data_IF_474238328649
#
_entry.id   IF_474238328649
#
_cell.length_a   1.000
_cell.length_b   1.000
_cell.length_c   1.000
_cell.angle_alpha   90.00
_cell.angle_beta   90.00
_cell.angle_gamma   90.00
#
_symmetry.space_group_name_H-M   'P 1'
#
loop_
_entity.id
_entity.type
_entity.pdbx_description
1 polymer ?
#
# COMPACT_ATOMS: atom_id res chain seq x y z
N UNK A 1 -42.00 -4.39 29.27
CA UNK A 1 -40.67 -4.73 29.20
C UNK A 1 -40.31 -4.85 28.00
N UNK A 2 -39.78 -4.48 26.84
CA UNK A 2 -39.11 -4.63 25.53
C UNK A 2 -37.61 -4.97 25.60
N UNK A 3 -36.97 -5.90 25.38
CA UNK A 3 -35.58 -6.15 25.50
C UNK A 3 -35.37 -5.57 24.61
N UNK A 4 -34.37 -4.52 24.98
CA UNK A 4 -33.48 -3.49 24.02
C UNK A 4 -32.23 -3.94 24.08
N UNK A 5 -31.69 -5.25 24.22
CA UNK A 5 -30.53 -5.90 23.79
C UNK A 5 -30.27 -6.79 22.33
N UNK A 6 -30.98 -6.60 21.02
CA UNK A 6 -30.98 -7.98 20.54
C UNK A 6 -30.59 -7.15 19.29
N UNK A 7 -30.54 -5.73 19.13
CA UNK A 7 -30.03 -4.97 17.74
C UNK A 7 -28.53 -4.95 17.40
N UNK A 8 -27.60 -5.05 18.67
CA UNK A 8 -26.30 -4.95 18.71
C UNK A 8 -25.29 -6.30 18.56
N UNK A 9 -25.35 -6.98 18.07
CA UNK A 9 -24.99 -8.53 17.86
C UNK A 9 -24.86 -9.29 16.77
N UNK A 10 -25.30 -8.82 15.72
CA UNK A 10 -25.08 -9.57 14.38
C UNK A 10 -23.42 -9.18 14.17
N UNK A 11 -22.41 -10.56 14.60
CA UNK A 11 -21.02 -9.81 13.97
C UNK A 11 -20.97 -10.70 12.72
N UNK A 12 -19.99 -10.37 11.87
CA UNK A 12 -19.60 -11.27 10.54
C UNK A 12 -19.58 -12.87 10.80
N UNK A 13 -19.73 -13.27 11.93
CA UNK A 13 -19.73 -14.75 12.21
C UNK A 13 -20.49 -14.96 11.48
N UNK A 14 -20.07 -16.27 10.66
CA UNK A 14 -21.08 -17.52 9.42
C UNK A 14 -21.22 -16.41 8.27
N UNK A 15 -21.09 -15.16 8.08
CA UNK A 15 -20.93 -14.93 6.66
C UNK A 15 -19.65 -15.55 5.85
N UNK A 16 -20.55 -15.75 4.56
CA UNK A 16 -19.98 -17.06 3.79
C UNK A 16 -21.00 -16.40 2.41
N UNK A 17 -20.02 -16.00 1.78
CA UNK A 17 -20.83 -16.03 -0.29
C UNK A 17 -21.27 -17.29 -0.18
N UNK A 18 -22.61 -17.53 -0.75
CA UNK A 18 -23.65 -18.53 -1.29
C UNK A 18 -23.63 -18.96 -2.73
N UNK A 19 -23.26 -17.87 -3.42
CA UNK A 19 -23.50 -17.36 -4.51
C UNK A 19 -22.30 -16.83 -5.52
N UNK A 20 -21.70 -17.22 -6.19
CA UNK A 20 -20.38 -16.23 -6.80
C UNK A 20 -20.74 -14.94 -7.32
N UNK A 21 -20.30 -14.14 -6.91
CA UNK A 21 -20.66 -12.34 -7.08
C UNK A 21 -19.31 -12.41 -8.19
N UNK A 22 -19.67 -11.53 -9.51
CA UNK A 22 -18.85 -11.28 -10.35
C UNK A 22 -17.91 -12.18 -10.36
N UNK A 23 -16.67 -12.21 -10.58
CA UNK A 23 -15.63 -12.79 -10.72
C UNK A 23 -15.07 -13.98 -9.57
N UNK A 24 -15.63 -13.22 -8.38
CA UNK A 24 -15.19 -14.01 -6.90
C UNK A 24 -15.80 -15.59 -6.74
N UNK A 25 -14.95 -16.56 -6.39
CA UNK A 25 -15.22 -17.43 -5.82
C UNK A 25 -15.28 -18.18 -4.38
N UNK A 26 -14.84 -17.47 -3.73
CA UNK A 26 -14.42 -17.46 -2.27
C UNK A 26 -14.57 -16.27 -1.54
N UNK A 27 -15.35 -15.99 -0.60
CA UNK A 27 -15.25 -15.25 0.48
C UNK A 27 -16.29 -15.21 1.83
N UNK A 28 -15.41 -15.66 2.70
CA UNK A 28 -15.60 -15.87 3.64
C UNK A 28 -14.99 -14.81 4.98
N UNK A 29 -15.89 -14.68 6.67
CA UNK A 29 -15.35 -14.11 7.43
C UNK A 29 -14.59 -15.29 8.70
N UNK A 30 -13.57 -15.36 8.98
CA UNK A 30 -13.46 -16.54 9.69
C UNK A 30 -13.18 -15.75 11.11
N UNK A 31 -13.84 -16.18 12.29
CA UNK A 31 -13.52 -15.18 13.83
C UNK A 31 -12.25 -15.68 14.06
N UNK A 32 -10.76 -14.81 14.51
CA UNK A 32 -9.79 -14.20 15.11
C UNK A 32 -9.93 -14.44 16.79
N UNK A 33 -11.02 -14.07 17.18
CA UNK A 33 -11.36 -13.86 18.60
C UNK A 33 -12.52 -14.35 18.87
N UNK A 34 -12.83 -15.27 19.72
CA UNK A 34 -13.92 -15.05 20.79
C UNK A 34 -14.53 -13.91 21.55
N UNK A 35 -15.25 -12.90 20.93
CA UNK A 35 -15.56 -11.59 21.83
C UNK A 35 -16.29 -11.17 21.39
N UNK A 36 -17.74 -10.28 21.73
CA UNK A 36 -18.55 -9.51 21.34
C UNK A 36 -17.80 -8.00 21.83
N UNK A 37 -17.64 -7.03 20.70
CA UNK A 37 -17.09 -5.74 21.08
C UNK A 37 -18.08 -4.54 20.54
N UNK A 38 -17.71 -3.25 20.31
CA UNK A 38 -18.46 -2.26 19.73
C UNK A 38 -17.56 -1.73 18.55
N UNK A 39 -16.51 -2.24 18.55
CA UNK A 39 -15.34 -2.21 17.61
C UNK A 39 -15.33 -3.81 16.85
N UNK A 40 -14.67 -3.26 15.10
CA UNK A 40 -14.47 -4.68 15.01
C UNK A 40 -13.21 -4.62 13.94
N UNK A 41 -12.58 -5.86 13.97
CA UNK A 41 -11.27 -5.65 12.95
C UNK A 41 -11.19 -6.53 12.25
N UNK A 42 -11.14 -6.10 10.73
CA UNK A 42 -10.94 -7.85 9.75
C UNK A 42 -9.28 -7.50 9.56
N UNK A 43 -8.69 -8.29 9.53
CA UNK A 43 -7.26 -8.97 8.76
C UNK A 43 -7.48 -9.73 7.48
N UNK A 44 -6.83 -9.27 6.81
CA UNK A 44 -6.88 -9.71 5.11
C UNK A 44 -4.94 -9.98 4.68
N UNK A 45 -5.26 -11.47 5.00
CA UNK A 45 -3.76 -11.71 4.39
C UNK A 45 -3.94 -12.09 2.69
N UNK A 46 -2.54 -11.30 2.61
CA UNK A 46 -2.18 -10.97 0.69
C UNK A 46 -1.42 -12.24 0.23
N UNK A 47 -1.57 -13.80 0.73
CA UNK A 47 -0.95 -14.47 -0.11
C UNK A 47 -0.89 -15.80 1.06
N UNK A 48 -0.79 -16.96 0.70
CA UNK A 48 -0.75 -17.98 1.30
C UNK A 48 0.61 -19.03 1.32
N UNK A 49 0.97 -19.59 1.69
CA UNK A 49 2.53 -20.67 2.02
C UNK A 49 2.20 -22.06 2.35
N UNK A 50 2.87 -22.80 2.13
CA UNK A 50 2.68 -23.94 2.29
C UNK A 50 3.32 -24.06 3.93
N UNK A 51 3.41 -25.04 4.84
CA UNK A 51 3.45 -24.87 6.50
C UNK A 51 3.24 -23.95 6.99
N UNK A 52 3.87 -23.49 7.69
CA UNK A 52 3.24 -22.63 9.24
C UNK A 52 2.23 -21.74 8.61
N UNK A 53 2.25 -21.09 7.41
CA UNK A 53 1.10 -19.74 6.80
C UNK A 53 0.51 -20.52 5.84
N UNK A 54 0.12 -21.44 6.27
CA UNK A 54 -1.03 -22.30 5.02
C UNK A 54 -2.72 -21.67 5.61
N UNK A 55 -2.62 -21.55 6.71
CA UNK A 55 -4.45 -20.55 7.19
C UNK A 55 -4.16 -19.20 7.19
N UNK A 56 -4.91 -18.51 6.18
CA UNK A 56 -5.58 -17.07 6.41
C UNK A 56 -4.98 -16.48 7.79
N UNK A 57 -5.56 -16.96 8.89
CA UNK A 57 -5.46 -16.74 10.72
C UNK A 57 -3.59 -16.74 10.66
N UNK A 58 -3.06 -17.04 10.49
CA UNK A 58 -1.35 -17.33 11.04
C UNK A 58 -0.95 -16.11 11.02
N UNK A 59 -0.30 -15.31 9.69
CA UNK A 59 -0.50 -14.06 10.00
C UNK A 59 -0.43 -13.09 11.56
N UNK A 60 -1.31 -13.71 11.59
CA UNK A 60 -2.26 -12.48 12.86
C UNK A 60 -2.44 -13.00 14.18
N UNK A 61 -1.76 -13.60 14.53
CA UNK A 61 -1.70 -14.58 16.00
C UNK A 61 -1.35 -13.66 16.91
N UNK A 62 -0.17 -12.84 16.64
CA UNK A 62 0.05 -11.68 17.50
C UNK A 62 -1.21 -10.25 17.61
N UNK A 63 -1.59 -10.47 16.66
CA UNK A 63 -2.98 -9.37 16.87
C UNK A 63 -3.65 -9.09 18.04
N UNK A 64 -3.60 -8.23 19.20
CA UNK A 64 -3.59 -7.88 20.52
C UNK A 64 -5.27 -8.08 20.79
N UNK A 65 -5.96 -8.78 21.82
CA UNK A 65 -7.14 -9.12 22.32
C UNK A 65 -8.29 -7.25 22.12
N UNK A 66 -7.85 -6.31 21.08
CA UNK A 66 -8.99 -5.69 20.72
C UNK A 66 -10.13 -5.43 20.11
N UNK A 67 -11.48 -6.08 20.40
CA UNK A 67 -12.37 -6.04 19.98
C UNK A 67 -12.71 -7.23 18.93
N UNK A 68 -14.10 -7.56 18.40
CA UNK A 68 -14.17 -8.42 17.57
C UNK A 68 -13.95 -8.68 16.09
N UNK A 69 -13.11 -9.56 16.25
CA UNK A 69 -12.14 -9.49 15.16
C UNK A 69 -12.24 -10.79 13.72
N UNK A 70 -12.12 -10.93 13.06
CA UNK A 70 -12.35 -11.52 11.78
C UNK A 70 -11.03 -11.56 11.07
N UNK A 71 -10.75 -12.96 10.02
CA UNK A 71 -10.03 -12.95 9.00
C UNK A 71 -10.75 -13.03 7.96
N UNK A 72 -10.60 -12.31 7.07
CA UNK A 72 -10.96 -12.60 5.23
C UNK A 72 -10.56 -13.75 4.80
N UNK A 73 -11.65 -14.59 4.35
CA UNK A 73 -10.63 -15.61 3.43
C UNK A 73 -11.42 -15.21 2.39
N UNK A 74 -10.40 -15.61 1.42
CA UNK A 74 -10.66 -14.84 0.18
C UNK A 74 -9.43 -15.66 -1.05
N UNK A 75 -10.20 -16.16 -2.51
CA UNK A 75 -10.20 -16.78 -3.33
C UNK A 75 -8.15 -17.58 -3.12
N UNK A 76 -8.79 -18.91 -2.20
CA UNK A 76 -7.26 -19.15 -1.50
C UNK A 76 -6.64 -20.21 -1.98
N UNK A 77 -7.12 -20.56 -3.57
CA UNK A 77 -6.60 -21.59 -4.48
C UNK A 77 -5.77 -20.57 -5.31
N UNK A 78 -5.75 -19.41 -5.32
CA UNK A 78 -5.16 -18.45 -6.31
C UNK A 78 -4.19 -17.87 -5.10
N UNK A 79 -4.01 -17.00 -4.04
CA UNK A 79 -3.16 -17.02 -3.24
C UNK A 79 -2.13 -17.94 -2.64
N UNK A 80 -2.55 -19.13 -3.02
CA UNK A 80 -1.60 -20.25 -2.59
C UNK A 80 -1.02 -20.73 -4.16
N UNK A 81 -1.38 -20.51 -5.05
CA UNK A 81 -0.69 -20.82 -6.09
C UNK A 81 -0.02 -19.49 -6.18
N UNK A 82 0.14 -18.32 -5.67
CA UNK A 82 0.23 -17.25 -5.81
C UNK A 82 1.59 -16.83 -4.83
N UNK A 83 1.82 -17.81 -4.01
CA UNK A 83 2.54 -18.01 -2.53
C UNK A 83 3.50 -18.86 -2.96
N UNK A 84 3.36 -19.90 -3.67
CA UNK A 84 3.88 -21.07 -4.17
C UNK A 84 4.90 -20.72 -5.43
N UNK A 85 4.69 -19.58 -6.60
CA UNK A 85 5.34 -18.88 -7.19
C UNK A 85 6.13 -17.83 -6.75
N UNK A 86 5.85 -17.22 -5.60
CA UNK A 86 6.66 -16.46 -5.18
C UNK A 86 7.83 -17.30 -4.40
N UNK A 87 7.66 -18.15 -3.92
CA UNK A 87 8.39 -18.90 -3.15
C UNK A 87 9.72 -19.45 -3.72
N UNK A 88 9.29 -20.02 -5.10
CA UNK A 88 9.71 -20.81 -6.08
C UNK A 88 10.71 -19.35 -6.89
N UNK A 89 9.96 -18.27 -7.00
CA UNK A 89 11.31 -17.22 -7.52
C UNK A 89 12.40 -16.58 -6.86
N UNK A 90 11.65 -16.58 -5.08
CA UNK A 90 13.06 -16.50 -3.98
C UNK A 90 13.72 -17.39 -4.23
N UNK A 91 13.73 -18.87 -4.44
CA UNK A 91 14.73 -19.92 -4.51
C UNK A 91 15.55 -19.65 -5.38
N UNK A 92 14.81 -19.62 -6.77
CA UNK A 92 15.57 -18.89 -7.94
C UNK A 92 16.82 -17.77 -7.63
N UNK A 93 15.77 -17.09 -7.10
CA UNK A 93 17.24 -15.44 -7.07
C UNK A 93 17.92 -16.02 -6.28
N UNK A 94 17.81 -16.72 -5.04
CA UNK A 94 19.21 -17.21 -3.94
C UNK A 94 19.88 -17.68 -4.46
N UNK A 95 19.78 -18.89 -5.25
CA UNK A 95 20.57 -20.02 -6.33
C UNK A 95 21.47 -18.88 -7.31
N UNK A 96 20.20 -17.98 -7.77
CA UNK A 96 21.63 -17.13 -8.92
C UNK A 96 22.67 -16.79 -8.53
N UNK A 97 22.35 -16.01 -6.89
CA UNK A 97 23.19 -15.45 -6.20
C UNK A 97 24.29 -16.02 -5.48
N UNK A 98 23.80 -17.17 -5.45
CA UNK A 98 24.91 -17.87 -4.84
C UNK A 98 25.80 -18.17 -6.08
N UNK A 99 25.33 -19.15 -7.03
CA UNK A 99 26.18 -19.09 -8.53
C UNK A 99 26.69 -17.86 -8.73
N UNK A 100 26.71 -17.17 -8.82
CA UNK A 100 27.68 -15.75 -9.33
C UNK A 100 28.47 -15.48 -7.95
N UNK A 101 28.42 -15.61 -6.75
CA UNK A 101 29.03 -15.46 -5.81
C UNK A 101 30.47 -16.10 -5.92
N UNK A 102 29.99 -17.74 -6.23
CA UNK A 102 31.48 -18.36 -6.59
C UNK A 102 32.13 -18.18 -7.91
N UNK A 103 31.49 -17.73 -8.91
CA UNK A 103 32.77 -16.75 -9.89
C UNK A 103 33.26 -15.72 -9.49
N UNK A 104 34.01 -15.87 -8.81
CA UNK A 104 34.86 -14.72 -8.40
C UNK A 104 35.41 -14.04 -9.81
N UNK A 105 35.01 -13.58 -10.49
CA UNK A 105 35.37 -12.85 -11.71
C UNK A 105 35.63 -11.48 -11.68
N UNK A 106 36.59 -11.05 -11.74
CA UNK A 106 37.15 -9.61 -10.87
C UNK A 106 36.30 -8.58 -12.19
N UNK A 107 35.46 -9.19 -13.17
CA UNK A 107 34.73 -7.59 -14.03
C UNK A 107 33.53 -7.75 -13.31
N UNK A 108 33.04 -8.38 -12.31
CA UNK A 108 31.50 -7.91 -11.48
C UNK A 108 30.69 -7.07 -11.52
N UNK A 109 31.44 -6.01 -11.59
CA UNK A 109 30.44 -4.73 -11.10
C UNK A 109 29.77 -4.44 -12.23
N UNK A 110 30.03 -4.46 -13.68
CA UNK A 110 29.28 -3.84 -14.75
C UNK A 110 28.79 -5.25 -15.30
N UNK A 111 29.06 -6.14 -15.15
CA UNK A 111 28.48 -7.62 -15.64
C UNK A 111 27.12 -7.88 -14.99
N UNK A 112 27.28 -7.69 -13.53
CA UNK A 112 26.18 -8.45 -12.46
C UNK A 112 25.34 -7.26 -12.42
N UNK A 113 25.51 -5.92 -12.69
CA UNK A 113 24.74 -4.99 -12.90
C UNK A 113 22.99 -4.89 -13.67
N UNK A 114 23.58 -5.58 -15.19
CA UNK A 114 22.91 -5.70 -16.21
C UNK A 114 22.53 -7.29 -16.27
N UNK A 115 22.94 -7.70 -15.69
CA UNK A 115 22.65 -9.96 -15.87
C UNK A 115 21.20 -9.78 -14.65
N UNK A 116 21.65 -8.70 -13.43
CA UNK A 116 20.48 -8.68 -12.51
C UNK A 116 19.06 -8.52 -13.14
N UNK A 117 18.64 -7.59 -13.65
CA UNK A 117 17.57 -7.02 -14.62
C UNK A 117 17.13 -7.66 -15.66
N UNK A 118 18.08 -8.91 -16.46
CA UNK A 118 17.68 -9.23 -17.40
C UNK A 118 17.25 -10.83 -16.64
N UNK A 119 17.49 -11.02 -15.72
CA UNK A 119 17.35 -12.79 -14.92
C UNK A 119 16.18 -12.62 -13.94
N UNK A 120 15.61 -11.16 -13.65
CA UNK A 120 14.68 -10.83 -12.94
C UNK A 120 13.59 -10.69 -13.61
N UNK A 121 13.85 -10.26 -15.00
CA UNK A 121 12.87 -10.29 -16.52
C UNK A 121 12.22 -11.44 -16.42
N UNK A 122 13.16 -12.73 -16.52
CA UNK A 122 12.61 -13.91 -17.26
C UNK A 122 11.96 -14.76 -16.21
N UNK A 123 12.38 -14.29 -15.16
CA UNK A 123 11.32 -15.22 -13.62
C UNK A 123 10.19 -14.18 -13.68
N UNK A 124 10.42 -12.71 -13.52
CA UNK A 124 9.03 -12.20 -13.77
C UNK A 124 7.84 -12.59 -14.37
N UNK A 125 8.29 -12.73 -15.57
CA UNK A 125 6.93 -14.02 -17.05
C UNK A 125 6.45 -14.90 -16.65
N UNK A 126 7.02 -15.61 -15.18
CA UNK A 126 6.57 -17.00 -14.87
C UNK A 126 5.53 -16.11 -14.05
N UNK A 127 5.48 -15.18 -12.84
CA UNK A 127 4.64 -15.21 -12.17
C UNK A 127 3.65 -14.03 -12.39
N UNK A 128 3.93 -13.10 -13.85
CA UNK A 128 2.89 -12.54 -14.16
C UNK A 128 1.29 -13.17 -14.28
N UNK A 129 1.47 -14.66 -14.74
CA UNK A 129 -0.38 -15.16 -15.12
C UNK A 129 -0.85 -15.27 -13.34
N UNK A 130 -0.18 -15.97 -12.60
CA UNK A 130 -0.91 -16.11 -10.68
C UNK A 130 -0.81 -14.79 -10.01
N UNK A 131 0.20 -13.94 -10.82
CA UNK A 131 0.20 -12.22 -9.93
C UNK A 131 -0.99 -11.25 -10.57
N UNK A 132 -1.14 -11.36 -12.01
CA UNK A 132 -2.07 -10.27 -12.73
C UNK A 132 -3.49 -10.89 -12.34
N UNK A 133 -3.81 -12.30 -12.16
CA UNK A 133 -5.01 -12.99 -12.05
C UNK A 133 -5.34 -12.28 -10.38
N UNK A 134 -4.57 -12.45 -9.32
CA UNK A 134 -4.40 -11.85 -7.82
C UNK A 134 -5.17 -10.39 -8.01
N UNK A 135 -3.84 -9.33 -9.08
CA UNK A 135 -4.62 -8.50 -8.82
C UNK A 135 -5.58 -7.77 -9.51
N UNK A 136 -6.44 -8.93 -10.44
CA UNK A 136 -7.55 -8.23 -10.59
C UNK A 136 -8.99 -9.12 -9.38
N UNK A 137 -8.62 -9.90 -9.11
CA UNK A 137 -9.07 -10.91 -7.68
C UNK A 137 -9.54 -9.69 -7.15
N UNK A 138 -8.13 -9.49 -6.46
CA UNK A 138 -8.12 -8.24 -4.85
C UNK A 138 -9.14 -7.22 -5.60
N UNK A 139 -9.17 -6.63 -6.74
CA UNK A 139 -9.93 -5.40 -6.80
C UNK A 139 -11.21 -5.70 -6.93
N UNK A 140 -11.65 -6.82 -7.26
CA UNK A 140 -13.50 -7.23 -7.22
C UNK A 140 -14.04 -7.99 -5.38
N UNK A 141 -12.62 -8.80 -5.06
CA UNK A 141 -12.66 -8.66 -3.70
C UNK A 141 -12.73 -7.33 -2.57
N UNK A 142 -12.05 -6.51 -3.22
CA UNK A 142 -12.39 -5.13 -2.34
C UNK A 142 -13.68 -4.49 -2.39
N UNK A 143 -14.42 -4.44 -3.41
CA UNK A 143 -15.52 -4.34 -3.55
C UNK A 143 -16.64 -4.82 -3.56
N UNK A 144 -16.51 -6.22 -3.24
CA UNK A 144 -17.54 -6.96 -2.41
C UNK A 144 -17.23 -6.41 -1.09
N UNK A 145 -16.38 -6.79 -0.14
CA UNK A 145 -15.99 -6.19 1.08
C UNK A 145 -16.53 -4.54 1.27
N UNK A 146 -16.25 -3.88 0.43
CA UNK A 146 -17.46 -2.50 0.41
C UNK A 146 -18.75 -2.58 0.34
N UNK A 147 -19.43 -3.58 -0.60
CA UNK A 147 -20.60 -3.71 -0.31
C UNK A 147 -21.49 -4.42 0.90
N UNK A 148 -20.46 -5.36 1.36
CA UNK A 148 -20.78 -5.84 2.87
C UNK A 148 -20.90 -4.97 3.90
N UNK A 149 -19.76 -3.60 3.74
CA UNK A 149 -19.61 -3.01 5.11
C UNK A 149 -20.50 -2.00 5.10
N UNK A 150 -20.82 -1.83 3.61
CA UNK A 150 -22.65 -0.94 3.07
C UNK A 150 -23.21 -1.44 3.58
N UNK A 151 -23.84 -2.71 3.29
CA UNK A 151 -25.13 -3.17 3.59
C UNK A 151 -24.98 -3.89 5.24
N UNK A 152 -23.79 -3.20 5.87
CA UNK A 152 -23.84 -2.94 7.84
C UNK A 152 -24.52 -4.34 8.44
N UNK A 153 -23.79 -5.66 7.65
CA UNK A 153 -24.05 -7.05 8.44
C UNK A 153 -23.08 -6.95 9.39
N UNK A 154 -22.78 -5.99 10.06
CA UNK A 154 -22.07 -5.71 11.22
C UNK A 154 -23.06 -4.89 12.50
N UNK A 155 -24.23 -4.27 11.99
CA UNK A 155 -24.35 -3.25 12.38
C UNK A 155 -23.71 -2.09 12.30
N UNK A 156 -24.04 -1.02 13.02
CA UNK A 156 -23.56 0.69 12.32
C UNK A 156 -21.94 0.50 13.19
N UNK A 157 -21.48 -0.54 13.53
CA UNK A 157 -20.03 -0.95 14.48
C UNK A 157 -19.38 -0.11 13.14
N UNK A 158 -18.37 0.54 13.63
CA UNK A 158 -16.85 0.98 13.02
C UNK A 158 -16.12 -0.03 12.83
N UNK A 159 -15.11 -0.43 11.58
CA UNK A 159 -15.06 -1.38 11.24
C UNK A 159 -13.52 -1.02 11.08
N UNK A 160 -11.93 -1.77 11.59
CA UNK A 160 -11.19 -1.37 11.12
C UNK A 160 -10.52 -2.10 10.49
N UNK A 161 -9.82 -2.02 9.66
CA UNK A 161 -9.43 -3.30 8.60
C UNK A 161 -7.15 -3.35 8.61
N UNK A 162 -6.91 -4.25 8.39
CA UNK A 162 -5.62 -4.35 9.25
C UNK A 162 -5.20 -5.69 7.34
N UNK A 163 -4.40 -5.04 6.62
CA UNK A 163 -3.74 -5.87 5.80
C UNK A 163 -2.65 -6.05 4.97
N UNK A 164 -2.11 -6.97 4.78
CA UNK A 164 -0.58 -7.32 3.76
C UNK A 164 -0.92 -7.48 2.18
N UNK A 165 0.36 -6.45 1.16
CA UNK A 165 0.14 -7.21 0.09
C UNK A 165 -0.88 -7.01 -0.78
N UNK A 166 -1.39 -8.50 -1.32
CA UNK A 166 -2.39 -7.87 -2.15
C UNK A 166 -3.91 -7.95 -0.87
N UNK A 167 -3.55 -8.13 0.44
CA UNK A 167 -4.72 -8.26 1.23
C UNK A 167 -4.99 -6.45 1.83
N UNK A 168 -3.56 -6.05 1.49
CA UNK A 168 -3.56 -3.99 1.61
C UNK A 168 -4.55 -3.80 0.49
N UNK A 169 -4.09 -4.42 -0.61
CA UNK A 169 -4.97 -4.00 -2.29
C UNK A 169 -6.30 -4.15 -2.27
N UNK A 170 -6.87 -5.38 -1.36
CA UNK A 170 -8.37 -5.42 -1.42
C UNK A 170 -8.88 -4.54 -0.55
N UNK A 171 -8.42 -4.32 1.07
CA UNK A 171 -8.51 -3.03 1.70
C UNK A 171 -8.52 -1.59 0.75
N UNK A 172 -7.34 -1.35 -0.13
CA UNK A 172 -7.52 -0.29 -0.95
C UNK A 172 -8.78 -0.10 -1.51
N UNK A 173 -9.17 -1.01 -2.31
CA UNK A 173 -10.56 -1.27 -3.47
C UNK A 173 -11.43 -1.14 -2.65
N UNK A 174 -11.66 -1.56 -1.69
CA UNK A 174 -12.68 -1.65 -0.73
C UNK A 174 -13.34 0.02 -0.16
N UNK A 175 -12.22 1.05 0.00
CA UNK A 175 -12.19 2.77 0.54
C UNK A 175 -12.53 3.08 -0.82
N UNK A 176 -11.76 2.44 -2.31
CA UNK A 176 -12.06 3.21 -2.94
C UNK A 176 -13.66 3.37 -3.75
N UNK A 177 -14.04 2.10 -3.30
CA UNK A 177 -15.67 2.00 -3.94
C UNK A 177 -16.71 2.19 -3.13
N UNK A 178 -16.11 2.59 -1.59
CA UNK A 178 -17.23 3.62 -0.38
C UNK A 178 -17.21 4.55 -1.02
N UNK A 179 -15.71 4.99 -1.39
CA UNK A 179 -15.45 6.38 -1.68
C UNK A 179 -16.49 7.00 -2.92
N UNK A 180 -16.91 6.07 -3.36
CA UNK A 180 -17.86 6.74 -4.85
C UNK A 180 -19.17 6.86 -4.37
N UNK A 181 -20.11 6.56 -3.03
CA UNK A 181 -21.32 6.73 -2.41
C UNK A 181 -21.60 7.86 -1.53
N UNK A 182 -22.46 8.26 -1.35
CA UNK A 182 -22.65 9.24 -0.33
C UNK A 182 -23.18 8.46 1.35
N UNK A 183 -22.80 8.57 2.53
CA UNK A 183 -23.19 7.77 3.83
C UNK A 183 -22.38 6.61 3.84
N UNK A 184 -20.97 6.75 3.24
CA UNK A 184 -20.14 5.92 3.73
C UNK A 184 -19.22 6.24 4.69
N UNK A 185 -19.73 7.84 5.11
CA UNK A 185 -18.18 7.95 5.87
C UNK A 185 -18.57 7.55 7.42
N UNK A 186 -17.41 6.91 7.75
CA UNK A 186 -17.11 6.61 9.33
C UNK A 186 -17.62 5.14 9.35
N UNK A 187 -18.12 4.48 8.05
CA UNK A 187 -17.96 3.11 8.04
C UNK A 187 -17.03 2.66 9.00
N UNK A 188 -15.42 2.98 7.85
CA UNK A 188 -14.41 2.34 8.70
C UNK A 188 -13.69 3.64 9.45
N UNK A 189 -13.10 2.46 10.07
CA UNK A 189 -12.39 3.84 11.77
C UNK A 189 -11.05 3.56 11.48
N UNK A 190 -10.24 2.58 11.24
CA UNK A 190 -8.53 3.07 11.24
C UNK A 190 -8.52 2.05 10.06
N UNK A 191 -7.16 2.33 8.89
CA UNK A 191 -6.66 1.52 7.95
C UNK A 191 -5.39 1.29 8.30
N UNK A 192 -4.41 0.02 8.23
CA UNK A 192 -3.44 -0.15 8.15
C UNK A 192 -3.05 -1.09 6.79
N UNK A 193 -2.09 -0.55 6.36
CA UNK A 193 -2.03 -1.17 4.85
C UNK A 193 -0.41 -1.31 4.86
N UNK A 194 0.07 -2.61 4.52
CA UNK A 194 1.50 -3.41 4.35
C UNK A 194 1.93 -3.44 3.23
N UNK A 195 3.28 -2.81 2.80
CA UNK A 195 3.88 -3.30 1.59
C UNK A 195 2.65 -3.33 0.17
N UNK A 196 1.54 -2.43 0.29
CA UNK A 196 0.53 -2.24 -0.48
C UNK A 196 0.68 -2.22 -2.17
N UNK A 197 0.54 -3.28 -3.24
CA UNK A 197 1.10 -3.02 -4.50
C UNK A 197 -0.23 -2.18 -5.25
N UNK A 198 -0.37 -0.60 -4.68
CA UNK A 198 -1.48 0.44 -5.35
C UNK A 198 -0.75 1.38 -5.56
N UNK A 199 -1.69 2.19 -5.98
CA UNK A 199 -1.19 3.92 -6.63
C UNK A 199 -1.07 4.36 -5.12
N UNK A 200 0.38 4.96 -4.97
CA UNK A 200 1.02 5.77 -4.09
C UNK A 200 0.86 7.07 -4.28
N UNK A 201 0.17 7.91 -5.62
CA UNK A 201 -0.24 9.21 -5.90
C UNK A 201 -1.15 10.07 -4.71
N UNK A 202 -0.85 11.42 -4.21
CA UNK A 202 -2.01 11.72 -3.59
C UNK A 202 -3.31 11.87 -4.11
N UNK A 203 -3.56 12.05 -5.51
CA UNK A 203 -4.43 12.27 -6.11
C UNK A 203 -5.41 11.03 -6.06
N UNK A 204 -4.94 9.51 -6.09
CA UNK A 204 -5.64 8.36 -5.73
C UNK A 204 -6.29 8.26 -4.17
N UNK A 205 -5.74 9.24 -3.22
CA UNK A 205 -5.71 8.64 -2.14
C UNK A 205 -6.56 9.66 -0.95
N UNK A 206 -7.04 11.23 -1.98
CA UNK A 206 -7.86 12.71 -1.48
C UNK A 206 -9.54 11.92 -1.52
N UNK A 207 -9.77 11.15 -2.29
CA UNK A 207 -11.28 10.74 -1.73
C UNK A 207 -11.32 9.92 -0.70
N UNK A 208 -10.29 9.05 -0.71
CA UNK A 208 -10.62 7.43 0.05
C UNK A 208 -10.37 8.11 1.22
N UNK A 209 -9.57 8.66 1.69
CA UNK A 209 -9.27 9.50 3.30
C UNK A 209 -10.62 9.90 3.66
N UNK A 210 -11.75 10.37 2.88
CA UNK A 210 -12.79 11.04 3.73
C UNK A 210 -13.54 9.68 4.29
N UNK A 211 -13.32 8.87 3.90
CA UNK A 211 -14.46 7.02 3.93
C UNK A 211 -13.71 7.43 5.33
N UNK A 212 -12.85 7.13 5.64
CA UNK A 212 -12.02 7.14 6.87
C UNK A 212 -12.01 7.83 8.39
N UNK A 213 -12.78 7.38 9.22
CA UNK A 213 -12.61 8.45 10.28
C UNK A 213 -11.67 8.47 11.14
N UNK A 214 -10.87 7.67 11.71
CA UNK A 214 -9.54 7.62 12.38
C UNK A 214 -8.05 7.79 11.41
N UNK A 215 -7.29 6.47 11.54
CA UNK A 215 -5.57 6.66 10.60
C UNK A 215 -5.85 5.83 9.76
N UNK A 216 -5.18 5.96 8.37
CA UNK A 216 -4.51 5.15 7.89
C UNK A 216 -2.97 4.85 7.76
N UNK A 217 -2.43 4.19 8.30
CA UNK A 217 -1.33 3.86 8.10
C UNK A 217 -0.68 2.79 6.75
N UNK A 218 0.01 3.40 6.48
CA UNK A 218 1.19 3.51 5.20
C UNK A 218 2.25 2.12 5.91
N UNK A 219 2.62 1.05 5.78
CA UNK A 219 3.86 0.35 5.90
C UNK A 219 4.17 0.20 4.83
N UNK A 220 5.27 0.83 4.82
CA UNK A 220 6.12 0.58 3.45
C UNK A 220 7.91 0.19 3.58
N UNK A 221 8.15 -0.55 2.16
CA UNK A 221 9.40 -1.02 2.41
C UNK A 221 10.13 -0.22 1.34
N UNK A 222 11.12 0.17 1.38
CA UNK A 222 12.18 0.84 0.07
C UNK A 222 13.20 -0.17 -0.77
N UNK A 223 12.96 -1.48 -0.72
CA UNK A 223 14.17 -2.12 -0.75
C UNK A 223 13.08 -3.12 -1.37
N UNK A 224 11.79 -3.36 -0.80
CA UNK A 224 10.62 -4.28 -1.69
C UNK A 224 11.39 -4.42 -3.29
N UNK A 225 11.84 -5.42 -3.93
CA UNK A 225 12.51 -6.21 -4.65
C UNK A 225 10.92 -6.51 -5.72
N UNK A 226 10.20 -7.31 -5.16
CA UNK A 226 9.10 -7.70 -5.69
C UNK A 226 7.91 -6.59 -6.09
N UNK A 227 8.00 -5.63 -5.06
CA UNK A 227 7.14 -4.46 -5.67
C UNK A 227 7.89 -3.69 -6.99
N UNK A 228 9.02 -3.66 -6.42
CA UNK A 228 9.94 -2.53 -7.25
C UNK A 228 10.28 -2.77 -8.48
N UNK A 229 9.99 -4.36 -8.97
CA UNK A 229 10.61 -4.83 -10.42
C UNK A 229 9.21 -5.48 -11.20
N UNK A 230 8.78 -6.91 -10.21
CA UNK A 230 7.69 -7.44 -10.90
C UNK A 230 6.08 -6.39 -10.79
N UNK A 231 5.71 -5.59 -9.66
CA UNK A 231 4.66 -4.88 -9.85
C UNK A 231 4.44 -3.75 -10.93
N UNK A 232 5.67 -3.40 -10.72
CA UNK A 232 6.14 -1.75 -11.84
C UNK A 232 5.79 -2.58 -13.31
N UNK A 233 6.59 -3.88 -13.39
CA UNK A 233 6.69 -4.32 -14.73
C UNK A 233 5.47 -4.73 -15.04
N UNK A 234 4.31 -4.98 -14.61
CA UNK A 234 3.38 -5.42 -14.48
C UNK A 234 2.26 -3.88 -14.65
N UNK A 235 2.77 -3.64 -14.10
CA UNK A 235 1.20 -2.37 -13.89
C UNK A 235 1.41 -1.17 -13.94
N UNK A 236 2.49 -0.93 -14.96
CA UNK A 236 2.89 0.65 -15.16
C UNK A 236 3.21 1.54 -14.26
N UNK A 237 2.78 1.34 -12.94
CA UNK A 237 2.85 2.23 -12.11
C UNK A 237 4.01 2.25 -11.36
N UNK A 238 4.71 3.71 -11.77
CA UNK A 238 5.95 4.04 -10.98
C UNK A 238 5.59 4.26 -9.29
N UNK A 239 4.84 5.08 -8.98
CA UNK A 239 4.55 5.19 -7.96
C UNK A 239 3.79 4.09 -6.91
N UNK A 240 4.06 3.77 -6.31
CA UNK A 240 3.92 2.13 -5.66
C UNK A 240 3.75 2.38 -3.98
N UNK A 241 2.42 2.60 -3.35
CA UNK A 241 2.34 3.13 -1.96
C UNK A 241 3.11 1.66 -0.77
N UNK A 242 3.14 0.97 -1.19
CA UNK A 242 4.22 -0.09 -0.36
C UNK A 242 5.47 0.07 -0.49
N UNK A 243 5.59 1.18 -1.72
CA UNK A 243 7.41 1.61 -1.68
C UNK A 243 7.92 2.78 -0.75
N UNK A 244 6.63 3.78 -0.93
CA UNK A 244 7.09 4.89 -0.78
C UNK A 244 5.98 5.49 0.23
N UNK A 245 6.07 6.76 0.93
CA UNK A 245 5.53 7.46 1.48
C UNK A 245 4.17 7.76 0.56
N UNK A 246 2.40 7.64 0.80
CA UNK A 246 2.12 8.66 0.58
C UNK A 246 1.97 10.13 1.10
N UNK A 247 2.02 11.09 -0.10
CA UNK A 247 2.37 12.59 0.12
C UNK A 247 1.32 13.25 0.00
N UNK A 248 0.54 13.02 0.91
CA UNK A 248 -1.13 13.75 0.93
C UNK A 248 -1.14 14.28 2.32
N UNK A 249 -1.56 15.58 2.47
CA UNK A 249 -1.37 16.52 3.54
C UNK A 249 -2.84 16.30 4.09
N UNK A 250 -2.82 15.22 4.76
CA UNK A 250 -3.63 14.52 5.69
C UNK A 250 -3.47 14.33 6.80
N UNK A 251 -4.08 15.22 8.22
CA UNK A 251 -3.53 14.28 9.57
C UNK A 251 -3.72 12.96 9.66
N UNK A 252 -4.57 12.34 8.82
CA UNK A 252 -4.77 10.83 9.05
C UNK A 252 -3.90 9.91 8.59
N UNK A 253 -3.16 10.25 7.47
CA UNK A 253 -2.09 9.46 6.99
C UNK A 253 -0.89 9.72 7.40
N UNK A 254 -0.18 8.35 8.21
CA UNK A 254 0.82 7.91 9.01
C UNK A 254 1.26 6.96 7.84
N UNK A 255 2.69 7.28 7.67
CA UNK A 255 3.30 6.65 6.56
C UNK A 255 4.55 5.98 7.45
N UNK A 256 5.25 5.05 7.42
CA UNK A 256 5.82 4.02 8.01
C UNK A 256 6.99 2.95 7.64
N UNK A 257 8.20 3.71 7.83
CA UNK A 257 8.92 3.01 7.09
C UNK A 257 9.60 1.73 7.46
N UNK A 258 9.25 0.46 6.92
CA UNK A 258 9.74 -0.76 7.57
C UNK A 258 10.49 -1.38 6.99
N UNK A 259 11.76 -0.80 6.27
CA UNK A 259 12.89 -1.02 5.65
C UNK A 259 13.63 -1.45 6.48
N UNK A 260 14.05 -1.24 7.42
CA UNK A 260 14.41 -2.08 9.07
C UNK A 260 14.11 -3.36 9.74
N UNK A 261 12.89 -3.58 9.16
CA UNK A 261 12.50 -4.78 10.02
C UNK A 261 11.85 -6.00 8.45
N UNK A 262 11.35 -5.60 7.57
CA UNK A 262 11.31 -5.94 6.06
C UNK A 262 12.65 -5.94 4.72
N UNK A 263 13.26 -6.83 4.63
CA UNK A 263 14.19 -6.87 3.79
C UNK A 263 13.48 -7.34 2.21
N UNK A 264 12.62 -8.30 1.95
CA UNK A 264 11.91 -8.08 0.70
C UNK A 264 10.19 -8.48 1.30
N UNK A 265 9.69 -8.30 0.03
CA UNK A 265 8.07 -8.81 0.22
C UNK A 265 7.49 -9.68 1.09
N UNK A 266 8.49 -11.28 1.08
CA UNK A 266 7.50 -12.43 1.57
C UNK A 266 8.04 -11.56 2.98
N UNK A 267 8.97 -11.22 3.64
CA UNK A 267 8.96 -11.08 5.03
C UNK A 267 8.23 -9.99 5.89
N UNK A 268 7.07 -9.62 5.05
CA UNK A 268 5.67 -8.99 5.46
C UNK A 268 5.26 -10.02 6.33
N UNK A 269 4.90 -11.48 6.10
CA UNK A 269 4.35 -13.08 6.73
C UNK A 269 4.82 -12.67 7.84
N UNK A 270 6.53 -12.69 7.46
CA UNK A 270 7.41 -13.61 8.95
C UNK A 270 7.54 -12.89 9.89
N UNK A 271 7.72 -11.27 9.33
CA UNK A 271 7.85 -11.06 10.52
C UNK A 271 6.66 -9.66 11.07
N UNK A 272 5.59 -10.33 10.82
CA UNK A 272 4.31 -9.59 11.26
C UNK A 272 4.57 -9.04 12.54
N UNK A 273 4.74 -10.12 13.14
CA UNK A 273 4.81 -9.52 15.26
C UNK A 273 5.23 -8.37 15.35
N UNK A 274 6.62 -8.22 14.81
CA UNK A 274 7.25 -6.82 14.97
C UNK A 274 7.17 -5.57 14.27
N UNK A 275 6.20 -6.33 13.18
CA UNK A 275 5.23 -5.33 11.90
C UNK A 275 4.30 -4.05 12.49
N UNK A 276 3.77 -5.34 13.20
CA UNK A 276 2.27 -4.83 14.38
C UNK A 276 2.98 -3.98 15.35
N UNK A 277 3.50 -4.02 16.03
CA UNK A 277 4.77 -3.16 17.22
C UNK A 277 4.72 -1.80 16.19
N UNK A 278 5.52 -1.92 15.14
CA UNK A 278 6.33 -0.95 14.73
C UNK A 278 5.53 0.09 14.16
N UNK A 279 3.95 -0.55 13.84
CA UNK A 279 2.96 0.06 12.73
C UNK A 279 2.11 1.03 14.40
N UNK A 280 2.20 0.81 15.40
CA UNK A 280 1.95 0.74 16.54
C UNK A 280 0.14 0.50 16.40
N UNK A 281 -0.08 -1.39 15.91
CA UNK A 281 -1.10 -1.63 16.35
C UNK A 281 -1.09 -2.61 17.61
N UNK A 282 -2.57 -2.63 18.41
CA UNK A 282 -1.81 -3.25 19.74
C UNK A 282 -1.56 -4.78 19.39
N UNK A 283 -0.89 -5.59 20.03
CA UNK A 283 -0.31 -7.10 19.92
C UNK A 283 -0.36 -7.64 21.37
N UNK A 284 -0.70 -9.16 21.47
CA UNK A 284 -0.80 -10.08 22.21
C UNK A 284 0.55 -9.86 22.96
N UNK A 285 0.98 -10.03 24.64
CA UNK A 285 2.05 -10.25 24.93
C UNK A 285 2.38 -11.68 24.59
N UNK A 286 3.41 -12.00 23.49
CA UNK A 286 3.72 -13.30 23.13
C UNK A 286 4.77 -13.70 24.22
N UNK A 287 4.84 -15.11 25.37
CA UNK A 287 5.49 -15.52 26.36
C UNK A 287 7.14 -15.62 25.77
N UNK A 288 7.73 -15.06 25.95
CA UNK A 288 8.96 -15.41 25.46
C UNK A 288 9.95 -14.22 24.52
N UNK A 289 9.29 -13.60 24.12
CA UNK A 289 9.82 -12.24 23.51
C UNK A 289 10.49 -11.22 24.87
N UNK A 290 11.33 -11.45 25.40
CA UNK A 290 11.94 -10.31 26.51
C UNK A 290 12.11 -9.31 25.53
N UNK A 291 11.52 -8.43 25.83
CA UNK A 291 11.25 -6.54 25.69
C UNK A 291 11.12 -6.15 26.93
N UNK A 292 12.37 -5.45 27.80
CA UNK A 292 11.97 -4.99 28.91
C UNK A 292 10.94 -3.33 28.37
N UNK A 293 10.45 -3.34 29.59
CA UNK A 293 9.45 -1.85 29.77
C UNK A 293 10.03 -1.03 28.26
N UNK A 294 9.35 -0.84 27.35
CA UNK A 294 9.38 0.32 26.17
C UNK A 294 9.21 1.37 27.29
N UNK A 295 9.54 2.49 28.34
CA UNK A 295 9.68 3.82 28.49
C UNK A 295 8.53 4.51 27.58
N UNK A 296 8.03 5.38 28.12
CA UNK A 296 6.94 6.58 27.11
C UNK A 296 8.00 7.23 27.04
N UNK A 297 8.40 7.86 25.47
CA UNK A 297 9.24 8.62 25.18
C UNK A 297 8.25 10.02 25.76
N UNK A 298 8.58 10.28 26.32
CA UNK A 298 7.82 11.93 26.82
C UNK A 298 8.61 12.56 25.94
N UNK A 299 8.12 13.69 25.41
CA UNK A 299 8.05 14.47 24.07
C UNK A 299 8.73 15.72 25.11
N UNK A 300 9.71 16.14 25.42
CA UNK A 300 10.50 16.83 26.10
C UNK A 300 11.00 17.82 24.95
N UNK A 301 10.42 19.30 25.63
CA UNK A 301 10.60 20.24 25.46
C UNK A 301 12.01 20.32 24.88
N UNK A 302 12.77 20.43 23.83
CA UNK A 302 14.39 20.49 22.89
C UNK A 302 14.02 21.09 21.68
N UNK A 303 13.05 22.10 21.83
CA UNK A 303 12.94 22.87 20.38
C UNK A 303 13.00 24.75 20.63
N UNK A 304 13.09 24.97 21.75
CA UNK A 304 13.07 26.11 22.53
C UNK A 304 14.70 26.60 22.60
N UNK A 305 15.17 25.86 22.87
CA UNK A 305 17.04 26.26 23.18
C UNK A 305 17.62 26.47 22.02
N UNK A 306 17.78 26.51 20.72
CA UNK A 306 18.10 27.11 19.55
C UNK A 306 17.85 28.45 19.35
N UNK A 307 16.54 29.15 19.97
CA UNK A 307 16.37 31.06 19.59
C UNK A 307 16.59 31.14 21.20
N UNK A 308 17.80 31.20 21.67
CA UNK A 308 17.74 32.67 22.73
C UNK A 308 19.31 32.39 23.25
N UNK A 309 20.67 32.35 22.67
CA UNK A 309 21.75 32.20 23.41
C UNK A 309 22.36 33.64 24.03
N UNK A 310 23.13 33.85 24.53
CA UNK A 310 23.50 34.31 26.09
C UNK A 310 24.52 35.69 25.44
N UNK A 311 23.90 36.94 26.14
CA UNK A 311 24.14 38.37 26.12
C UNK A 311 25.71 38.35 26.87
N UNK A 312 26.47 38.09 26.21
CA UNK A 312 27.85 38.33 27.48
C UNK A 312 28.69 40.01 26.69
N UNK A 313 28.65 40.74 27.44
CA UNK A 313 29.63 42.04 27.45
C UNK A 313 31.12 41.61 27.69
N UNK A 314 31.82 42.08 26.58
CA UNK A 314 33.24 42.03 27.01
C UNK A 314 33.41 43.71 26.10
N UNK A 315 34.34 44.32 27.11
CA UNK A 315 34.87 45.66 26.73
C UNK A 315 36.51 45.43 25.94
N UNK A 316 36.43 46.93 25.24
CA UNK A 316 36.73 47.43 24.49
C UNK A 316 38.19 47.00 24.68
N UNK A 317 38.74 46.87 23.22
CA UNK A 317 40.51 47.20 22.62
C UNK A 317 40.09 47.52 21.68
N UNK A 318 40.63 49.22 21.32
CA UNK A 318 40.56 50.02 20.19
C UNK A 318 42.10 49.91 19.32
N UNK A 319 41.70 49.85 17.84
CA UNK A 319 42.91 49.91 16.78
C UNK A 319 42.19 50.24 16.15
N UNK A 320 42.13 51.58 15.31
CA UNK A 320 42.12 52.39 14.23
C UNK A 320 42.40 51.79 12.83
N UNK A 321 41.40 51.76 11.98
CA UNK A 321 41.73 52.18 10.27
C UNK A 321 40.89 51.61 9.59
N UNK A 322 40.44 52.44 8.61
CA UNK A 322 40.53 52.82 6.98
C UNK A 322 39.60 52.52 6.04
N UNK A 323 38.20 53.10 5.45
CA UNK A 323 38.15 53.49 4.19
C UNK A 323 37.27 53.02 3.80
N UNK A 324 36.27 53.54 3.53
CA UNK A 324 35.25 53.63 1.83
C UNK A 324 34.02 53.01 2.19
N UNK A 325 32.42 52.94 1.93
CA UNK A 325 31.92 52.11 1.46
C UNK A 325 30.26 52.77 1.49
N UNK A 326 29.77 54.00 1.55
CA UNK A 326 28.50 54.35 1.37
C UNK A 326 27.53 53.99 0.42
N UNK A 327 26.11 53.91 1.19
CA UNK A 327 25.34 54.51 0.91
C UNK A 327 24.54 53.40 0.25
N UNK A 328 22.82 53.01 -0.04
CA UNK A 328 21.62 53.18 0.60
C UNK A 328 20.55 52.68 0.34
N UNK A 329 19.70 52.08 1.42
CA UNK A 329 18.17 51.28 1.02
C UNK A 329 17.07 52.42 0.53
N UNK A 330 16.42 52.17 -0.56
CA UNK A 330 14.81 52.66 -0.65
C UNK A 330 13.88 51.40 -1.22
N UNK A 331 12.79 50.96 -0.59
CA UNK A 331 11.71 51.02 -1.06
C UNK A 331 11.09 52.38 -0.96
N UNK A 332 10.24 52.90 -1.94
CA UNK A 332 8.23 53.15 -1.21
C UNK A 332 7.60 52.15 -2.56
N UNK A 333 6.70 52.15 -1.94
CA UNK A 333 5.27 52.20 -1.83
C UNK A 333 3.81 52.60 -2.51
N UNK A 334 2.94 51.69 -2.67
CA UNK A 334 1.50 51.96 -2.71
C UNK A 334 1.07 52.85 -4.19
N UNK A 335 -0.24 52.13 -4.49
CA UNK A 335 -1.08 52.64 -5.54
C UNK A 335 -1.85 52.16 -6.10
N UNK A 336 -2.81 51.70 -5.74
CA UNK A 336 -5.00 51.42 -6.00
C UNK A 336 -4.86 51.89 -7.75
N UNK A 337 -6.01 51.23 -8.26
CA UNK A 337 -7.35 51.18 -9.10
C UNK A 337 -7.09 50.25 -9.79
N UNK A 338 -8.72 50.19 -10.25
CA UNK A 338 -10.28 49.30 -10.55
C UNK A 338 -10.10 49.38 -12.12
N UNK A 339 -10.48 48.24 -12.76
CA UNK A 339 -11.10 48.81 -14.27
C UNK A 339 -11.17 47.40 -15.34
N UNK A 340 -12.45 47.28 -14.84
CA UNK A 340 -13.43 46.36 -16.31
C UNK A 340 -12.61 46.18 -17.58
N UNK A 341 -13.09 44.63 -17.54
CA UNK A 341 -13.62 44.07 -19.17
C UNK A 341 -12.51 43.86 -20.15
N UNK A 342 -12.73 42.72 -20.27
CA UNK A 342 -13.43 42.33 -21.94
C UNK A 342 -13.02 40.81 -21.83
N UNK A 343 -14.55 40.07 -22.16
CA UNK A 343 -14.40 39.09 -23.15
C UNK A 343 -14.20 38.77 -24.53
N UNK A 344 -13.68 37.55 -24.49
CA UNK A 344 -13.47 37.11 -25.68
C UNK A 344 -13.64 35.97 -26.28
N UNK A 345 -14.87 35.45 -26.39
CA UNK A 345 -15.49 33.81 -26.86
C UNK A 345 -14.67 33.92 -28.53
N UNK A 346 -14.28 32.79 -29.09
CA UNK A 346 -14.12 32.37 -30.20
C UNK A 346 -15.25 31.34 -30.46
N UNK A 347 -16.33 31.08 -31.03
CA UNK A 347 -17.07 29.99 -31.26
C UNK A 347 -16.87 30.27 -32.43
N UNK A 348 -16.41 29.00 -33.45
CA UNK A 348 -16.57 28.76 -34.64
C UNK A 348 -17.43 26.94 -34.84
N UNK A 349 -18.45 27.33 -35.47
CA UNK A 349 -19.22 26.76 -35.86
C UNK A 349 -18.65 25.80 -37.35
N UNK A 350 -19.00 24.55 -37.56
CA UNK A 350 -18.58 24.05 -38.95
C UNK A 350 -19.03 22.56 -38.93
N UNK A 351 -20.38 22.15 -39.81
CA UNK A 351 -21.35 20.66 -39.80
C UNK A 351 -20.63 19.90 -40.08
N UNK A 352 -20.24 18.74 -40.22
CA UNK A 352 -20.25 17.40 -40.94
C UNK A 352 -19.22 16.92 -42.18
N UNK A 353 -18.05 16.12 -41.65
CA UNK A 353 -18.83 14.90 -42.64
C UNK A 353 -17.84 13.84 -42.19
N UNK A 354 -18.43 12.44 -42.35
CA UNK A 354 -17.64 10.99 -40.85
C UNK A 354 -16.42 10.66 -42.37
N UNK A 355 -15.66 10.02 -41.45
CA UNK A 355 -14.52 8.64 -41.77
C UNK A 355 -14.89 7.70 -40.27
N UNK A 356 -14.95 6.17 -40.69
CA UNK A 356 -14.25 5.54 -39.56
C UNK A 356 -12.96 5.36 -40.09
N UNK A 357 -12.09 5.53 -38.55
CA UNK A 357 -10.63 4.87 -39.03
C UNK A 357 -10.07 4.71 -37.51
N UNK A 358 -9.09 3.35 -37.39
CA UNK A 358 -8.93 2.47 -36.32
C UNK A 358 -8.03 3.45 -35.64
N UNK A 359 -8.20 3.36 -34.26
CA UNK A 359 -6.65 3.58 -33.34
C UNK A 359 -5.86 2.35 -33.43
N UNK A 360 -4.78 3.34 -33.74
CA UNK A 360 -3.53 2.24 -34.02
C UNK A 360 -3.08 1.52 -33.20
N UNK A 361 -2.87 0.33 -32.88
CA UNK A 361 -2.14 -0.63 -32.09
C UNK A 361 -0.36 -0.25 -31.91
N UNK A 362 0.14 -0.08 -30.84
CA UNK A 362 2.01 0.08 -30.92
C UNK A 362 2.04 -0.71 -31.93
N UNK A 363 3.00 -1.22 -32.59
CA UNK A 363 3.53 -2.25 -33.79
C UNK A 363 4.57 -3.03 -33.00
N UNK A 364 4.69 -3.03 -31.66
CA UNK A 364 5.71 -3.83 -30.97
C UNK A 364 5.18 -4.87 -30.39
N UNK A 365 4.23 -5.20 -30.18
CA UNK A 365 3.42 -6.39 -29.52
C UNK A 365 3.33 -7.47 -30.94
N UNK A 366 3.14 -6.86 -31.97
CA UNK A 366 2.95 -8.11 -33.21
C UNK A 366 3.96 -8.88 -33.83
N UNK A 367 5.26 -8.75 -33.54
CA UNK A 367 6.38 -9.54 -33.76
C UNK A 367 7.33 -10.90 -32.74
N UNK A 368 6.07 -11.03 -31.67
CA UNK A 368 6.09 -12.14 -30.45
C UNK A 368 5.02 -13.56 -31.28
N UNK A 369 4.28 -12.98 -31.68
CA UNK A 369 3.14 -13.70 -32.07
C UNK A 369 3.11 -14.59 -33.47
N UNK A 370 3.92 -14.35 -33.94
CA UNK A 370 4.43 -15.07 -35.36
C UNK A 370 5.74 -16.04 -35.04
N UNK A 371 6.69 -15.70 -34.01
CA UNK A 371 7.32 -17.24 -33.74
C UNK A 371 7.03 -18.00 -32.99
N UNK A 372 5.96 -18.04 -32.65
CA UNK A 372 5.01 -19.24 -31.67
C UNK A 372 4.22 -20.24 -33.08
N UNK A 373 3.81 -19.69 -33.64
CA UNK A 373 2.71 -19.84 -34.95
C UNK A 373 3.95 -21.25 -35.79
N UNK A 374 4.64 -20.69 -36.01
CA UNK A 374 5.57 -21.15 -37.00
C UNK A 374 6.22 -22.75 -36.17
N UNK A 375 6.40 -22.86 -34.64
CA UNK A 375 6.82 -23.82 -34.48
C UNK A 375 6.05 -24.85 -33.48
N UNK A 376 5.03 -24.57 -34.11
CA UNK A 376 3.87 -26.08 -33.66
C UNK A 376 3.55 -26.86 -35.17
N UNK A 377 3.75 -26.20 -36.06
CA UNK A 377 3.58 -26.99 -37.64
C UNK A 377 4.59 -27.74 -38.00
N UNK A 378 5.59 -28.07 -37.19
CA UNK A 378 6.71 -28.95 -37.54
C UNK A 378 6.72 -30.28 -36.74
N UNK A 379 5.90 -29.78 -35.84
CA UNK A 379 5.72 -31.41 -35.06
C UNK A 379 5.08 -32.79 -35.30
N UNK A 380 4.57 -32.16 -36.26
CA UNK A 380 3.18 -33.52 -36.46
C UNK A 380 3.15 -33.31 -38.20
N UNK A 381 4.41 -34.23 -38.85
CA UNK A 381 4.72 -34.93 -40.07
C UNK A 381 6.05 -35.52 -39.84
#
# INVERSE_FOLDING_TARGET
MASLFGAAGAGLTGYKMNKRVGAIEEFEFLPLSSGKHLHLTVAVTGWLCTGKYSSFQAPWCSLGACGEQYCLVWESRFLRDLGSTMAALLDGLVSMVAQEALKYTVLSGIVTALMWPASLLAVASVIDNPWSVCLSRSAEVGKHLAQVLRSRQQGKRPVSLIGFSLGARVIYFCLQELAKDQGCEGVVEDVVLLGAPVDGTAQAWERMVKVVAGKIVNGYCRGDWLLGYVYRGSSAQLSVAGLQPISLNDRRIFNVDLSSVVKGHLDYMRQMDTILVAVGVPTREVPGAGGGPLQPLTMTERILDIAMGPFEVTHEQRVDNGVHGAVTVAQPSDGIEEGRGNTLAYRLTGEREGNRQALGLCSVCTQHLRFCETNILIRNM
#
